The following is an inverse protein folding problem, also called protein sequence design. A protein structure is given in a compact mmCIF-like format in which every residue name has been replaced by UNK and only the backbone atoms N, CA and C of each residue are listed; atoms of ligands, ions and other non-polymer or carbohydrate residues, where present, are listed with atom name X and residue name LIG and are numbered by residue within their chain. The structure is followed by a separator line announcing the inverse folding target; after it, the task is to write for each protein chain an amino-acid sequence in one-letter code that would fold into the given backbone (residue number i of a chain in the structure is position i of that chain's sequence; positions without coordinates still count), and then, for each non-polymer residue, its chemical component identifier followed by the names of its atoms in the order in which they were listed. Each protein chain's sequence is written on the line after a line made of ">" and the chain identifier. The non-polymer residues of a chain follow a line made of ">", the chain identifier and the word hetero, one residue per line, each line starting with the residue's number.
data_IF_253034795680
#
_entry.id   IF_253034795680
#
_cell.length_a   1.000
_cell.length_b   1.000
_cell.length_c   1.000
_cell.angle_alpha   90.00
_cell.angle_beta   90.00
_cell.angle_gamma   90.00
#
_symmetry.space_group_name_H-M   'P 1'
#
loop_
_entity.id
_entity.type
_entity.pdbx_description
1 polymer ?
#
# COMPACT_ATOMS: atom_id res chain seq x y z
N UNK A 1 31.23 -32.81 3.66
CA UNK A 1 30.67 -33.18 4.56
C UNK A 1 30.89 -32.11 5.34
N UNK A 2 30.00 -31.41 5.36
CA UNK A 2 29.62 -29.90 6.29
C UNK A 2 29.47 -30.42 7.56
N UNK A 3 30.62 -29.55 8.50
CA UNK A 3 30.50 -29.81 9.65
C UNK A 3 29.64 -28.93 10.29
N UNK A 4 28.55 -29.88 10.35
CA UNK A 4 27.77 -28.85 11.32
C UNK A 4 28.17 -28.96 12.97
N UNK A 5 28.68 -27.98 13.49
CA UNK A 5 29.00 -28.54 15.03
C UNK A 5 27.69 -28.78 15.20
N UNK A 6 27.44 -29.16 16.68
CA UNK A 6 26.26 -29.48 17.28
C UNK A 6 26.24 -27.66 18.01
N UNK A 7 24.92 -27.47 18.37
CA UNK A 7 25.01 -26.11 19.41
C UNK A 7 25.53 -26.62 20.80
N UNK A 8 26.50 -25.62 21.57
CA UNK A 8 26.93 -26.01 22.55
C UNK A 8 25.96 -26.62 24.18
N UNK A 9 26.63 -28.35 24.48
CA UNK A 9 25.25 -28.23 25.05
C UNK A 9 25.07 -27.06 26.73
N UNK A 10 23.99 -26.36 26.91
CA UNK A 10 23.71 -25.53 27.97
C UNK A 10 22.79 -24.48 27.01
N UNK A 11 23.13 -24.29 25.65
CA UNK A 11 21.58 -23.11 24.91
C UNK A 11 20.11 -23.82 25.00
N UNK A 12 19.79 -23.00 25.80
CA UNK A 12 18.20 -23.21 26.38
C UNK A 12 17.45 -22.57 24.77
N UNK A 13 16.81 -23.64 24.40
CA UNK A 13 15.51 -23.07 23.22
C UNK A 13 14.66 -23.05 24.02
N UNK A 14 13.71 -21.48 24.44
CA UNK A 14 13.15 -20.96 24.89
C UNK A 14 12.12 -20.36 23.33
N UNK A 15 10.88 -21.13 23.23
CA UNK A 15 9.99 -20.74 22.46
C UNK A 15 9.51 -19.25 22.48
N UNK A 16 9.97 -18.67 21.64
CA UNK A 16 9.52 -17.18 21.49
C UNK A 16 7.64 -16.74 21.30
N UNK A 17 7.67 -16.90 22.37
CA UNK A 17 5.96 -16.18 22.83
C UNK A 17 5.63 -15.24 22.10
N UNK A 18 5.91 -14.88 21.28
CA UNK A 18 5.15 -13.91 20.58
C UNK A 18 3.50 -13.62 21.06
N UNK A 19 3.36 -12.87 21.73
CA UNK A 19 1.73 -12.75 22.19
C UNK A 19 1.64 -11.90 20.90
N UNK A 20 0.75 -12.00 19.93
CA UNK A 20 0.20 -11.17 19.24
C UNK A 20 -1.25 -10.97 19.91
N UNK A 21 -1.34 -9.87 20.00
CA UNK A 21 -2.54 -9.12 20.90
C UNK A 21 -3.72 -9.22 19.07
N UNK A 22 -4.73 -9.98 19.45
CA UNK A 22 -5.62 -9.50 18.81
C UNK A 22 -6.84 -8.14 18.64
N UNK A 23 -6.58 -8.11 17.65
CA UNK A 23 -7.20 -6.61 16.79
C UNK A 23 -9.05 -6.40 17.44
N UNK A 24 -9.18 -5.24 17.70
CA UNK A 24 -10.97 -5.13 18.53
C UNK A 24 -11.63 -5.45 17.14
N UNK A 25 -12.75 -6.27 17.76
CA UNK A 25 -13.83 -6.21 16.40
C UNK A 25 -14.67 -5.15 16.87
N UNK A 26 -14.88 -4.60 15.46
CA UNK A 26 -15.52 -3.43 15.41
C UNK A 26 -16.86 -4.16 15.60
N UNK A 27 -17.63 -3.41 16.29
CA UNK A 27 -18.92 -3.94 16.58
C UNK A 27 -20.49 -3.08 15.85
N UNK A 28 -20.62 -3.83 14.99
CA UNK A 28 -21.87 -3.54 14.06
C UNK A 28 -23.01 -3.34 15.00
N UNK A 29 -23.50 -1.60 15.70
CA UNK A 29 -24.52 -1.28 16.18
C UNK A 29 -26.02 -0.85 14.72
N UNK A 30 -26.83 -1.53 15.67
CA UNK A 30 -28.03 -1.14 14.65
C UNK A 30 -28.73 -0.07 14.97
N UNK A 31 -29.17 1.31 14.62
CA UNK A 31 -30.00 2.19 14.72
C UNK A 31 -31.25 2.49 14.34
N UNK A 32 -32.11 1.53 14.55
CA UNK A 32 -33.41 1.77 14.39
C UNK A 32 -33.83 3.16 14.44
N UNK A 33 -34.64 4.08 13.84
CA UNK A 33 -34.86 5.06 14.42
C UNK A 33 -35.70 5.96 13.49
N UNK A 34 -37.14 6.04 14.08
CA UNK A 34 -38.71 6.67 12.98
C UNK A 34 -38.91 7.95 13.36
N UNK A 35 -39.45 8.13 11.62
CA UNK A 35 -40.53 9.11 11.38
C UNK A 35 -40.38 10.35 11.29
N UNK A 36 -40.98 11.03 10.27
CA UNK A 36 -41.99 12.05 10.08
C UNK A 36 -41.35 13.53 9.47
N UNK A 37 -41.60 13.68 8.34
CA UNK A 37 -41.58 14.95 7.95
C UNK A 37 -42.10 15.09 5.67
N UNK A 38 -43.56 15.05 6.49
CA UNK A 38 -44.52 15.72 5.52
C UNK A 38 -44.45 16.96 4.64
N UNK A 39 -44.11 17.49 3.71
CA UNK A 39 -44.23 19.24 3.13
C UNK A 39 -44.51 18.55 1.75
N UNK A 40 -45.39 18.17 1.16
CA UNK A 40 -46.18 18.88 -0.26
C UNK A 40 -45.52 19.85 -0.81
N UNK A 41 -44.86 19.65 -1.96
CA UNK A 41 -44.35 21.24 -2.80
C UNK A 41 -44.37 20.82 -4.24
N UNK A 42 -45.00 20.80 -4.98
CA UNK A 42 -45.23 21.67 -5.93
C UNK A 42 -44.61 20.45 -7.14
N UNK A 43 -45.73 20.40 -7.72
CA UNK A 43 -45.71 19.61 -9.49
C UNK A 43 -44.76 20.76 -10.47
N UNK A 44 -43.96 19.80 -10.84
CA UNK A 44 -43.33 20.36 -12.14
C UNK A 44 -43.40 19.57 -13.37
N UNK A 45 -44.33 19.91 -14.48
CA UNK A 45 -44.60 18.94 -15.84
C UNK A 45 -43.36 18.38 -16.02
N UNK A 46 -43.82 16.95 -15.86
CA UNK A 46 -43.19 15.52 -16.60
C UNK A 46 -43.75 14.41 -16.26
N UNK A 47 -44.45 14.22 -17.63
CA UNK A 47 -45.18 12.80 -17.43
C UNK A 47 -44.21 11.64 -17.11
N UNK A 48 -44.47 10.64 -16.44
CA UNK A 48 -43.81 9.25 -15.87
C UNK A 48 -42.71 9.16 -16.99
N UNK A 49 -41.62 9.42 -16.43
CA UNK A 49 -40.37 8.63 -17.77
C UNK A 49 -40.82 7.48 -17.85
N UNK A 50 -40.91 6.93 -18.78
CA UNK A 50 -40.65 5.28 -19.33
C UNK A 50 -39.91 4.71 -18.74
N UNK A 51 -40.32 3.39 -18.65
CA UNK A 51 -39.38 2.26 -17.74
C UNK A 51 -38.19 2.30 -18.54
N UNK A 52 -37.81 2.63 -19.67
CA UNK A 52 -36.63 2.72 -20.57
C UNK A 52 -35.54 3.81 -19.81
N UNK A 53 -35.96 5.16 -19.92
CA UNK A 53 -35.74 6.28 -19.20
C UNK A 53 -34.85 5.73 -17.93
N UNK A 54 -35.90 5.42 -16.61
CA UNK A 54 -35.63 4.88 -15.61
C UNK A 54 -34.55 3.22 -15.53
N UNK A 55 -34.18 3.17 -16.22
CA UNK A 55 -33.56 1.65 -16.97
C UNK A 55 -31.78 2.47 -17.30
N UNK A 56 -31.79 3.43 -17.81
CA UNK A 56 -30.94 4.29 -18.40
C UNK A 56 -30.28 5.51 -17.37
N UNK A 57 -31.04 5.92 -16.70
CA UNK A 57 -30.97 6.69 -15.46
C UNK A 57 -30.18 5.90 -14.62
N UNK A 58 -30.52 4.54 -14.01
CA UNK A 58 -30.18 3.95 -13.13
C UNK A 58 -28.72 3.31 -13.63
N UNK A 59 -28.14 3.18 -14.92
CA UNK A 59 -27.04 2.20 -15.89
C UNK A 59 -25.83 3.49 -15.02
N UNK A 60 -26.42 4.76 -15.77
CA UNK A 60 -25.76 6.23 -15.64
C UNK A 60 -25.19 6.41 -14.30
N UNK A 61 -26.46 6.06 -13.02
CA UNK A 61 -25.56 6.35 -12.30
C UNK A 61 -24.52 4.93 -11.64
N UNK A 62 -24.87 4.09 -11.92
CA UNK A 62 -24.29 2.36 -11.36
C UNK A 62 -23.20 2.69 -12.23
N UNK A 63 -22.64 3.35 -13.35
CA UNK A 63 -21.29 3.31 -13.78
C UNK A 63 -20.70 4.61 -13.20
N UNK A 64 -21.32 5.86 -12.95
CA UNK A 64 -20.86 6.94 -12.39
C UNK A 64 -20.26 6.34 -11.08
N UNK A 65 -21.10 5.92 -10.05
CA UNK A 65 -20.59 4.84 -8.74
C UNK A 65 -18.80 4.15 -9.13
N UNK A 66 -19.34 3.51 -9.49
CA UNK A 66 -17.85 2.58 -10.01
C UNK A 66 -17.19 3.44 -10.55
N UNK A 67 -17.16 4.01 -11.35
CA UNK A 67 -16.21 5.07 -11.68
C UNK A 67 -15.59 6.07 -10.81
N UNK A 68 -16.23 6.34 -10.23
CA UNK A 68 -15.71 7.50 -9.02
C UNK A 68 -14.56 6.23 -7.90
N UNK A 69 -15.51 5.44 -7.63
CA UNK A 69 -14.74 3.98 -6.53
C UNK A 69 -13.53 4.00 -6.90
N UNK A 70 -13.44 3.67 -8.06
CA UNK A 70 -12.21 3.03 -9.30
C UNK A 70 -11.20 4.34 -9.16
N UNK A 71 -11.66 5.11 -9.45
CA UNK A 71 -10.73 6.89 -9.16
C UNK A 71 -9.86 6.72 -7.77
N UNK A 72 -11.25 6.57 -6.76
CA UNK A 72 -10.79 6.99 -4.91
C UNK A 72 -9.49 5.68 -4.76
N UNK A 73 -9.69 4.26 -5.21
CA UNK A 73 -9.14 3.58 -4.93
C UNK A 73 -7.67 3.73 -6.13
N UNK A 74 -7.99 4.34 -6.90
CA UNK A 74 -6.29 4.63 -7.59
C UNK A 74 -5.33 5.46 -6.98
N UNK A 75 -6.42 6.36 -6.57
CA UNK A 75 -5.43 7.64 -5.85
C UNK A 75 -4.78 7.35 -4.83
N UNK A 76 -5.53 6.44 -3.83
CA UNK A 76 -5.31 5.58 -2.35
C UNK A 76 -4.42 4.79 -3.03
N UNK A 77 -3.87 3.98 -3.76
CA UNK A 77 -3.18 3.15 -4.30
C UNK A 77 -1.98 3.88 -4.70
N UNK A 78 -2.30 5.06 -5.71
CA UNK A 78 -1.03 5.77 -5.69
C UNK A 78 -0.14 6.52 -4.63
N UNK A 79 -1.00 7.57 -3.58
CA UNK A 79 -0.42 7.43 -2.19
C UNK A 79 -0.09 6.97 -2.01
N UNK A 80 -0.19 5.28 -1.25
CA UNK A 80 0.41 4.03 -0.86
C UNK A 80 1.94 4.08 -1.55
N UNK A 81 1.72 3.69 -2.66
CA UNK A 81 3.00 3.22 -3.67
C UNK A 81 4.28 4.64 -3.36
N UNK A 82 3.48 5.69 -3.21
CA UNK A 82 4.25 6.93 -3.11
C UNK A 82 5.49 7.08 -1.49
N UNK A 83 4.96 6.65 -0.79
CA UNK A 83 4.83 6.67 0.21
C UNK A 83 6.03 5.27 0.84
N UNK A 84 5.30 4.06 0.09
CA UNK A 84 6.65 3.12 -0.25
C UNK A 84 7.90 3.55 -0.93
N UNK A 85 7.62 3.92 -1.81
CA UNK A 85 8.87 4.12 -2.70
C UNK A 85 9.45 5.17 -1.74
N UNK A 86 9.21 6.21 -1.13
CA UNK A 86 9.89 7.13 -0.42
C UNK A 86 10.86 6.70 1.03
N UNK A 87 10.26 5.52 1.50
CA UNK A 87 10.34 4.93 2.74
C UNK A 87 11.55 3.69 2.25
N UNK A 88 11.42 3.44 1.01
CA UNK A 88 12.49 2.38 0.28
C UNK A 88 13.96 2.94 0.02
N UNK A 89 13.23 4.26 -0.90
CA UNK A 89 14.34 5.14 -1.33
C UNK A 89 15.38 5.57 0.18
N UNK A 90 15.11 6.00 1.02
CA UNK A 90 15.22 6.50 2.45
C UNK A 90 16.20 5.20 2.70
N UNK A 91 15.48 3.82 3.06
CA UNK A 91 16.73 3.15 3.48
C UNK A 91 17.59 3.03 3.00
N UNK A 92 17.34 2.65 1.00
CA UNK A 92 18.87 2.24 0.45
C UNK A 92 20.15 3.07 0.65
N UNK A 93 19.49 4.65 0.81
CA UNK A 93 20.36 5.87 0.59
C UNK A 93 21.41 5.44 1.91
N UNK A 94 20.67 5.25 3.23
CA UNK A 94 20.85 4.93 4.41
C UNK A 94 21.41 4.10 4.74
N UNK A 95 21.57 2.95 4.02
CA UNK A 95 22.49 1.32 3.64
C UNK A 95 23.65 1.90 3.26
N UNK A 96 23.74 2.26 1.92
CA UNK A 96 25.01 3.07 0.97
C UNK A 96 25.85 4.28 1.62
N UNK A 97 24.77 4.57 2.66
CA UNK A 97 25.93 5.57 3.82
C UNK A 97 26.63 5.64 4.97
N UNK A 98 25.86 4.39 5.25
CA UNK A 98 26.11 3.59 6.56
C UNK A 98 27.76 2.89 6.04
N UNK A 99 27.67 2.64 4.66
CA UNK A 99 29.09 2.14 4.74
C UNK A 99 29.07 0.17 4.78
N UNK A 100 29.82 -0.11 3.95
CA UNK A 100 30.26 -1.69 3.87
C UNK A 100 30.24 -2.41 2.26
N UNK A 101 30.70 -3.43 2.48
CA UNK A 101 30.92 -4.44 1.03
C UNK A 101 29.46 -4.33 0.29
N UNK A 102 29.17 -4.11 -0.85
CA UNK A 102 28.29 -3.98 -1.80
C UNK A 102 28.16 -5.29 -2.75
N UNK A 103 27.54 -5.90 -2.51
CA UNK A 103 27.78 -7.25 -3.93
C UNK A 103 26.42 -7.16 -4.84
N UNK A 104 26.75 -7.25 -6.06
CA UNK A 104 26.37 -7.35 -6.91
C UNK A 104 26.35 -8.77 -7.74
N UNK A 105 25.11 -9.30 -8.86
CA UNK A 105 25.26 -10.11 -9.58
C UNK A 105 25.82 -9.72 -10.54
N UNK A 106 26.70 -10.12 -11.41
CA UNK A 106 26.64 -9.94 -13.07
C UNK A 106 25.81 -10.57 -13.99
N UNK A 107 25.64 -10.45 -15.72
CA UNK A 107 24.94 -11.16 -16.31
C UNK A 107 25.47 -12.50 -16.45
N UNK A 108 26.57 -13.30 -15.83
CA UNK A 108 27.01 -14.42 -15.70
C UNK A 108 26.11 -15.40 -14.24
N UNK A 109 25.74 -14.28 -13.25
CA UNK A 109 25.18 -14.61 -12.06
C UNK A 109 26.10 -15.33 -11.15
N UNK A 110 27.35 -14.55 -11.22
CA UNK A 110 28.61 -14.22 -10.38
C UNK A 110 28.76 -13.17 -9.21
N UNK A 111 29.22 -13.73 -7.98
CA UNK A 111 28.91 -11.99 -7.03
C UNK A 111 30.13 -11.02 -7.82
N UNK A 112 30.02 -9.87 -7.99
CA UNK A 112 31.01 -9.37 -7.63
C UNK A 112 30.67 -8.26 -6.59
N UNK A 113 32.31 -7.57 -6.38
CA UNK A 113 31.52 -6.35 -5.02
C UNK A 113 31.64 -5.13 -6.01
N UNK A 114 30.86 -3.84 -5.75
CA UNK A 114 30.73 -2.72 -6.24
C UNK A 114 32.61 -1.96 -5.78
N UNK A 115 33.04 -1.04 -6.63
CA UNK A 115 34.16 -0.37 -6.00
C UNK A 115 33.50 0.98 -5.16
N UNK A 116 34.53 1.99 -5.08
CA UNK A 116 34.20 3.10 -4.23
C UNK A 116 33.55 3.79 -5.17
N UNK A 117 33.91 3.97 -6.54
CA UNK A 117 33.18 5.16 -7.13
C UNK A 117 31.95 4.39 -7.77
N UNK A 118 31.70 2.60 -8.06
CA UNK A 118 30.12 2.64 -8.10
C UNK A 118 29.05 2.66 -6.83
N UNK A 119 30.03 2.42 -5.73
CA UNK A 119 28.96 3.14 -4.72
C UNK A 119 28.49 4.59 -4.29
N UNK A 120 29.88 5.58 -4.85
CA UNK A 120 29.19 6.76 -4.80
C UNK A 120 27.90 6.91 -5.72
N UNK A 121 28.69 6.31 -6.89
CA UNK A 121 27.53 6.43 -8.46
C UNK A 121 26.08 6.28 -7.68
N UNK A 122 26.29 5.11 -7.15
CA UNK A 122 24.86 4.57 -6.36
C UNK A 122 23.90 5.29 -5.03
N UNK A 123 24.86 5.94 -4.19
CA UNK A 123 24.17 7.06 -3.36
C UNK A 123 24.17 8.12 -4.06
N UNK A 124 23.92 8.78 -5.29
CA UNK A 124 24.06 9.78 -5.74
C UNK A 124 22.75 9.65 -7.00
N UNK A 125 22.28 8.22 -7.46
CA UNK A 125 21.53 7.75 -7.68
C UNK A 125 20.11 7.85 -6.48
N UNK A 126 20.25 6.97 -5.53
CA UNK A 126 19.22 6.63 -4.21
C UNK A 126 19.13 7.97 -4.07
N UNK A 127 20.20 9.20 -3.67
CA UNK A 127 19.42 10.60 -3.47
C UNK A 127 18.93 10.89 -4.21
N UNK A 128 18.65 10.57 -5.46
CA UNK A 128 17.95 11.56 -6.34
C UNK A 128 16.51 10.91 -6.30
N UNK A 129 16.62 9.44 -5.91
CA UNK A 129 15.06 8.84 -5.33
C UNK A 129 14.17 9.45 -4.12
N UNK A 130 15.50 9.65 -3.69
CA UNK A 130 14.77 10.08 -2.59
C UNK A 130 14.02 11.62 -3.00
N UNK A 131 14.68 12.43 -3.29
CA UNK A 131 14.50 13.38 -4.06
C UNK A 131 13.10 13.88 -4.45
N UNK A 132 12.56 12.37 -5.53
CA UNK A 132 11.81 12.36 -6.27
C UNK A 132 10.79 11.80 -5.65
N UNK A 133 10.61 10.89 -4.91
CA UNK A 133 9.70 10.08 -4.27
C UNK A 133 8.99 10.33 -2.93
N UNK A 134 10.19 10.95 -2.00
CA UNK A 134 9.78 11.90 -1.06
C UNK A 134 9.39 13.22 -1.16
N UNK A 135 8.92 13.90 -2.01
CA UNK A 135 7.85 14.87 -2.21
C UNK A 135 6.62 14.89 -1.69
#
# INVERSE_FOLDING_TARGET
>A
MYLQSPCPAGAKSEPVKQRVSPAPASSAAASEGAAKGEKAGKAAKSGPKSTAELEQEFRKRQTGEQEAAKKQQEELAQSKQKEQNCTNARSQLAGLEAGGRQMRFNEKGERSFLDDAQIEQEKAKARQSVAQFCK
#
